data_IF_279209628288
#
_entry.id   IF_279209628288
#
_cell.length_a   1.000
_cell.length_b   1.000
_cell.length_c   1.000
_cell.angle_alpha   90.00
_cell.angle_beta   90.00
_cell.angle_gamma   90.00
#
_symmetry.space_group_name_H-M   'P 1'
#
loop_
_entity.id
_entity.type
_entity.pdbx_description
1 polymer ?
#
# COMPACT_ATOMS: atom_id res chain seq x y z
N UNK A 1 -12.15 11.35 21.11
CA UNK A 1 -12.48 12.23 20.17
C UNK A 1 -11.48 13.21 19.82
N UNK A 2 -10.94 13.48 18.20
CA UNK A 2 -10.10 14.21 17.84
C UNK A 2 -10.43 15.60 18.60
N UNK A 3 -9.37 15.92 18.71
CA UNK A 3 -9.30 17.63 19.66
C UNK A 3 -8.78 18.50 18.45
N UNK A 4 -9.27 19.09 16.92
CA UNK A 4 -8.34 19.77 16.01
C UNK A 4 -7.64 21.08 16.79
N UNK A 5 -8.79 22.12 17.22
CA UNK A 5 -7.73 22.96 18.41
C UNK A 5 -6.55 22.96 19.01
N UNK A 6 -6.53 21.59 19.47
CA UNK A 6 -5.33 21.43 20.26
C UNK A 6 -3.64 21.28 19.37
N UNK A 7 -3.63 20.80 18.05
CA UNK A 7 -2.61 20.33 17.55
C UNK A 7 -2.52 22.12 16.68
N UNK A 8 -3.18 22.67 16.54
CA UNK A 8 -3.16 24.32 16.31
C UNK A 8 -2.10 24.99 17.00
N UNK A 9 -2.64 24.88 18.30
CA UNK A 9 -1.66 25.81 19.73
C UNK A 9 -0.70 25.06 19.40
N UNK A 10 0.04 24.37 19.09
CA UNK A 10 1.10 23.63 19.22
C UNK A 10 2.19 24.53 17.81
N UNK A 11 1.31 25.23 16.55
CA UNK A 11 2.48 25.92 15.63
C UNK A 11 2.05 28.10 16.22
N UNK A 12 1.42 28.19 16.66
CA UNK A 12 1.15 29.74 17.25
C UNK A 12 2.22 30.33 18.16
N UNK A 13 2.99 29.56 18.95
CA UNK A 13 3.90 29.66 19.90
C UNK A 13 5.19 29.11 19.71
N UNK A 14 4.96 28.01 19.68
CA UNK A 14 6.45 27.49 19.61
C UNK A 14 7.31 26.55 19.16
N UNK A 15 6.67 26.55 17.86
CA UNK A 15 7.28 25.55 16.32
C UNK A 15 6.05 26.20 14.79
N UNK A 16 7.19 26.20 13.70
CA UNK A 16 6.81 26.25 12.30
C UNK A 16 6.79 24.88 11.79
N UNK A 17 5.60 25.23 11.12
CA UNK A 17 5.10 23.72 10.51
C UNK A 17 6.02 23.78 9.26
N UNK A 18 7.23 23.19 8.84
CA UNK A 18 7.92 23.29 7.14
C UNK A 18 6.98 22.30 6.69
N UNK A 19 5.74 22.95 5.99
CA UNK A 19 5.22 22.07 5.07
C UNK A 19 6.24 21.51 3.18
N UNK A 20 6.84 22.74 3.27
CA UNK A 20 7.58 22.64 2.47
C UNK A 20 8.84 21.37 2.03
N UNK A 21 9.25 21.15 3.04
CA UNK A 21 10.13 20.07 3.22
C UNK A 21 8.95 18.37 2.50
N UNK A 22 8.15 18.09 2.60
CA UNK A 22 7.41 17.27 2.36
C UNK A 22 7.01 17.14 0.84
N UNK A 23 7.34 15.96 0.31
CA UNK A 23 6.93 15.66 -1.11
C UNK A 23 6.17 15.06 -1.57
N UNK A 24 5.19 16.06 -2.26
CA UNK A 24 4.09 15.10 -2.64
C UNK A 24 3.97 13.83 -3.75
N UNK A 25 4.34 12.37 -2.76
CA UNK A 25 4.80 11.59 -3.52
C UNK A 25 3.79 10.88 -4.26
N UNK A 26 2.64 10.21 -3.99
CA UNK A 26 1.34 9.84 -4.32
C UNK A 26 -0.13 9.79 -4.22
N UNK A 27 -0.97 9.65 -5.17
CA UNK A 27 -2.21 9.59 -4.49
C UNK A 27 -3.12 8.17 -5.02
N UNK A 28 -4.00 8.26 -4.11
CA UNK A 28 -4.39 6.02 -3.83
C UNK A 28 -5.91 6.91 -3.71
N UNK A 29 -6.87 6.17 -4.56
CA UNK A 29 -7.93 5.85 -4.67
C UNK A 29 -8.54 4.55 -3.94
N UNK A 30 -9.12 4.47 -2.62
CA UNK A 30 -9.91 3.13 -2.39
C UNK A 30 -10.55 2.34 -3.64
N UNK A 31 -10.18 0.92 -3.46
CA UNK A 31 -11.14 0.47 -4.86
C UNK A 31 -12.67 0.54 -4.70
N UNK A 32 -12.95 0.25 -5.31
CA UNK A 32 -14.70 0.27 -4.85
C UNK A 32 -14.85 -1.46 -4.59
N UNK A 33 -15.89 -2.07 -3.95
CA UNK A 33 -16.00 -2.88 -2.95
C UNK A 33 -17.97 -3.46 -3.59
N UNK A 34 -18.14 -4.75 -3.66
CA UNK A 34 -19.35 -5.10 -3.73
C UNK A 34 -20.38 -4.58 -2.46
N UNK A 35 -19.63 -4.73 -1.53
CA UNK A 35 -19.91 -4.08 0.23
C UNK A 35 -19.83 -2.70 0.49
N UNK A 36 -20.54 -2.34 1.12
CA UNK A 36 -20.56 -0.47 1.83
C UNK A 36 -19.00 -0.06 2.26
N UNK A 37 -17.99 0.13 2.15
CA UNK A 37 -17.03 0.38 2.93
C UNK A 37 -16.31 1.70 2.42
N UNK A 38 -15.80 2.57 3.45
CA UNK A 38 -15.26 3.41 3.38
C UNK A 38 -14.38 3.87 2.42
N UNK A 39 -14.48 4.44 1.32
CA UNK A 39 -13.28 4.97 0.30
C UNK A 39 -13.03 6.04 0.68
N UNK A 40 -11.61 6.14 0.92
CA UNK A 40 -10.76 7.15 1.05
C UNK A 40 -9.66 7.55 -0.24
N UNK A 41 -9.68 9.22 -0.78
CA UNK A 41 -9.11 9.28 -1.77
C UNK A 41 -7.12 10.21 -0.73
N UNK A 42 -6.54 9.34 -0.63
CA UNK A 42 -5.36 9.60 0.06
C UNK A 42 -4.12 10.21 -0.57
N UNK A 43 -4.15 11.15 -0.50
CA UNK A 43 -2.52 11.91 -0.70
C UNK A 43 -1.38 10.89 0.68
N UNK A 44 -0.32 10.61 -0.33
CA UNK A 44 1.06 10.26 0.36
C UNK A 44 1.95 11.54 0.41
N UNK A 45 2.83 11.30 1.59
CA UNK A 45 3.65 12.33 1.43
C UNK A 45 5.30 11.57 2.00
N UNK A 46 6.46 11.98 1.26
CA UNK A 46 7.33 11.40 1.56
C UNK A 46 8.44 12.67 2.94
N UNK A 47 9.26 12.53 3.63
CA UNK A 47 9.74 13.32 4.38
C UNK A 47 11.47 12.75 4.46
N UNK A 48 12.21 13.36 4.33
CA UNK A 48 13.86 12.98 4.42
C UNK A 48 14.48 13.34 5.63
N UNK A 49 14.47 12.60 6.30
CA UNK A 49 15.04 12.55 8.01
C UNK A 49 16.53 12.48 7.77
N UNK A 50 17.05 13.99 7.73
CA UNK A 50 18.39 14.37 7.65
C UNK A 50 19.24 14.00 8.90
N UNK A 51 18.91 13.49 9.91
CA UNK A 51 18.99 13.07 11.25
C UNK A 51 20.09 11.66 11.30
N UNK A 52 20.77 11.55 11.63
CA UNK A 52 22.03 10.36 11.69
C UNK A 52 21.70 9.22 12.23
N UNK A 53 20.63 9.37 13.33
CA UNK A 53 19.95 8.19 13.92
C UNK A 53 18.80 8.27 14.02
N UNK A 54 18.21 6.83 14.13
CA UNK A 54 16.33 6.80 14.06
C UNK A 54 15.76 7.25 15.18
N UNK A 55 15.12 8.46 15.00
CA UNK A 55 14.63 8.94 16.08
C UNK A 55 13.31 7.93 16.84
N UNK A 56 13.46 7.78 18.02
CA UNK A 56 12.45 6.83 19.01
C UNK A 56 10.98 7.11 18.86
N UNK A 57 10.16 6.57 18.17
CA UNK A 57 8.71 6.91 18.01
C UNK A 57 7.95 6.83 19.12
N UNK A 58 7.32 7.58 19.31
CA UNK A 58 6.62 7.73 20.50
C UNK A 58 4.90 7.40 19.81
N UNK A 59 4.39 6.08 20.07
CA UNK A 59 3.26 6.11 19.26
C UNK A 59 1.65 6.01 20.11
N UNK A 60 1.07 6.44 20.05
CA UNK A 60 -0.41 6.41 20.75
C UNK A 60 -0.84 4.72 21.03
N UNK A 61 -0.26 4.24 21.78
CA UNK A 61 -0.74 2.76 22.11
C UNK A 61 -1.91 2.04 22.39
N UNK A 62 -3.11 3.25 22.55
CA UNK A 62 -4.55 3.27 22.13
C UNK A 62 -4.71 2.59 20.22
N UNK A 63 -3.91 3.21 19.33
CA UNK A 63 -4.59 2.70 17.96
C UNK A 63 -3.50 2.69 17.52
N UNK A 64 -1.89 2.31 17.99
CA UNK A 64 -1.00 1.43 17.44
C UNK A 64 -0.43 0.77 18.79
N UNK A 65 -0.07 -0.94 18.52
CA UNK A 65 0.48 -1.83 18.88
C UNK A 65 1.73 -1.42 19.02
N UNK A 66 3.11 -1.15 17.79
CA UNK A 66 4.14 -0.86 17.50
C UNK A 66 4.19 -0.05 16.86
N UNK A 67 5.93 0.93 16.51
CA UNK A 67 6.17 1.32 15.68
C UNK A 67 8.12 1.05 15.58
N UNK A 68 8.56 0.85 14.33
CA UNK A 68 9.51 0.32 13.95
C UNK A 68 10.40 0.98 13.46
N UNK A 69 11.72 0.93 12.82
CA UNK A 69 12.18 1.46 11.77
C UNK A 69 12.62 0.45 11.02
N UNK A 70 12.02 0.31 9.70
CA UNK A 70 13.10 -0.90 9.02
C UNK A 70 13.01 -0.77 7.93
N UNK A 71 13.93 -1.40 6.73
CA UNK A 71 14.27 -1.54 5.50
C UNK A 71 12.93 -2.04 4.45
N UNK A 72 12.32 -1.23 3.36
CA UNK A 72 11.44 -1.38 2.71
C UNK A 72 11.85 -3.07 2.58
N UNK A 73 12.45 -3.79 1.93
CA UNK A 73 12.89 -4.81 1.29
C UNK A 73 12.11 -5.92 2.99
N UNK A 74 12.63 -5.35 4.08
CA UNK A 74 12.45 -6.86 5.05
C UNK A 74 11.10 -6.74 5.19
N UNK A 75 9.88 -5.49 5.53
CA UNK A 75 8.44 -5.17 5.58
C UNK A 75 8.08 -5.96 4.50
N UNK A 76 9.24 -5.75 3.15
CA UNK A 76 7.95 -6.52 1.71
C UNK A 76 8.38 -7.99 2.33
N UNK A 77 9.44 -8.68 2.66
CA UNK A 77 9.76 -9.93 3.03
C UNK A 77 9.13 -10.27 3.95
N UNK A 78 8.48 -9.92 4.69
CA UNK A 78 7.31 -10.09 5.94
C UNK A 78 6.50 -10.24 5.55
N UNK A 79 6.03 -9.55 4.79
CA UNK A 79 4.33 -9.37 3.83
C UNK A 79 4.20 -10.37 2.95
N UNK A 80 5.36 -11.06 2.20
CA UNK A 80 5.35 -12.11 1.42
C UNK A 80 5.30 -13.50 2.07
N UNK A 81 5.78 -13.93 3.11
CA UNK A 81 5.68 -14.63 4.50
C UNK A 81 4.63 -15.15 5.11
N UNK A 82 3.73 -13.61 4.98
CA UNK A 82 2.26 -13.83 5.72
C UNK A 82 2.71 -13.30 7.41
N UNK A 83 3.93 -12.74 7.43
CA UNK A 83 4.11 -12.44 8.97
C UNK A 83 3.48 -10.64 8.93
N UNK A 84 3.60 -9.95 8.39
CA UNK A 84 2.56 -8.59 8.57
C UNK A 84 1.83 -8.43 7.05
N UNK A 85 0.64 -7.60 7.41
CA UNK A 85 -0.19 -7.44 6.36
C UNK A 85 0.07 -5.42 5.82
N UNK A 86 0.19 -5.77 4.64
CA UNK A 86 0.43 -4.51 3.60
C UNK A 86 -0.45 -4.27 2.80
N UNK A 87 -1.76 -3.06 3.38
CA UNK A 87 -2.41 -2.29 2.20
C UNK A 87 -1.99 -2.04 0.68
N UNK A 88 -3.02 -2.10 -0.28
CA UNK A 88 -1.82 -2.13 -1.55
C UNK A 88 -1.55 -0.89 -1.89
N UNK A 89 -1.11 0.08 -1.68
CA UNK A 89 -1.01 1.71 -1.23
C UNK A 89 0.23 1.03 -0.87
N UNK A 90 0.32 0.94 0.30
CA UNK A 90 1.62 0.75 1.32
C UNK A 90 3.03 -0.52 0.76
N UNK A 91 2.19 -1.81 -0.06
CA UNK A 91 3.15 -2.27 -0.68
C UNK A 91 3.77 -2.20 -1.75
N UNK A 92 2.60 -1.23 -2.63
CA UNK A 92 3.09 -0.67 -3.85
C UNK A 92 4.56 0.52 -3.59
N UNK A 93 3.92 1.67 -2.99
CA UNK A 93 5.07 2.53 -2.83
C UNK A 93 6.19 2.15 -2.08
N UNK A 94 6.53 0.96 -0.88
CA UNK A 94 7.60 0.50 -0.88
C UNK A 94 8.01 0.13 -1.48
N UNK A 95 7.67 -0.99 -2.67
CA UNK A 95 8.19 -1.76 -4.01
C UNK A 95 9.29 -0.60 -4.39
N UNK A 96 8.62 0.97 -4.82
CA UNK A 96 9.07 1.51 -5.61
C UNK A 96 9.94 2.14 -5.02
N UNK A 97 10.17 2.58 -3.40
CA UNK A 97 10.99 3.39 -2.37
C UNK A 97 12.15 1.83 -2.60
N UNK A 98 11.98 1.02 -2.91
CA UNK A 98 13.03 -0.02 -2.23
C UNK A 98 13.95 0.03 -3.74
N UNK A 99 13.69 0.67 -4.86
CA UNK A 99 14.59 0.77 -5.92
C UNK A 99 14.87 1.86 -5.80
N UNK A 100 15.41 2.78 -4.98
CA UNK A 100 16.12 4.26 -4.70
C UNK A 100 17.52 3.45 -4.30
N UNK A 101 18.16 3.34 -5.18
CA UNK A 101 19.90 3.33 -4.71
C UNK A 101 20.78 4.52 -3.54
N UNK A 102 20.18 5.39 -3.44
CA UNK A 102 20.32 6.43 -2.64
C UNK A 102 19.60 7.68 -2.32
N UNK A 103 18.85 7.69 -0.79
CA UNK A 103 17.93 8.39 -0.66
C UNK A 103 18.68 10.02 0.06
N UNK A 104 19.95 9.63 -0.09
CA UNK A 104 20.63 11.28 -0.23
C UNK A 104 20.44 11.90 -1.24
N UNK A 105 19.78 11.88 -2.40
CA UNK A 105 19.62 12.60 -3.32
C UNK A 105 18.11 12.77 -3.57
N UNK A 106 18.17 14.06 -2.69
CA UNK A 106 16.52 14.41 -3.02
C UNK A 106 15.86 14.55 -4.66
N UNK A 107 16.93 14.94 -5.42
CA UNK A 107 16.14 15.05 -7.01
C UNK A 107 15.89 13.89 -7.47
N UNK A 108 16.77 12.95 -7.19
CA UNK A 108 16.27 11.72 -7.71
C UNK A 108 15.06 11.04 -6.90
N UNK A 109 14.91 11.16 -6.10
CA UNK A 109 13.52 11.10 -5.09
C UNK A 109 12.06 11.75 -5.54
N UNK A 110 12.29 13.50 -6.10
CA UNK A 110 11.56 13.73 -6.81
C UNK A 110 11.43 13.31 -8.30
N UNK A 111 12.09 13.28 -9.41
CA UNK A 111 12.14 12.64 -10.14
C UNK A 111 10.70 10.69 -10.25
N UNK A 112 11.27 10.30 -9.02
CA UNK A 112 10.20 9.43 -8.69
C UNK A 112 8.55 9.72 -8.29
N UNK A 113 8.01 11.16 -7.87
CA UNK A 113 6.94 11.55 -7.54
C UNK A 113 5.83 10.96 -8.49
N UNK A 114 4.81 10.50 -8.68
CA UNK A 114 3.76 10.24 -9.32
C UNK A 114 2.37 10.67 -8.79
N UNK A 115 2.11 12.05 -9.40
CA UNK A 115 0.94 12.52 -8.57
C UNK A 115 -0.64 11.98 -9.11
N UNK A 116 -0.61 10.73 -10.05
CA UNK A 116 -1.43 10.21 -10.97
C UNK A 116 -2.25 9.62 -9.97
N UNK A 117 -3.73 10.18 -9.85
CA UNK A 117 -4.64 8.81 -8.66
C UNK A 117 -4.57 7.86 -9.35
N UNK A 118 -3.77 6.67 -8.41
CA UNK A 118 -4.44 5.31 -8.74
C UNK A 118 -4.96 4.81 -7.48
N UNK A 119 -5.73 3.50 -7.95
CA UNK A 119 -6.32 2.45 -7.61
C UNK A 119 -6.00 1.07 -7.70
N UNK A 120 -6.29 0.46 -7.01
CA UNK A 120 -5.77 -0.78 -6.89
C UNK A 120 -7.09 -1.48 -7.85
N UNK A 121 -6.68 -2.43 -8.92
CA UNK A 121 -7.75 -2.84 -10.20
C UNK A 121 -7.66 -4.75 -9.26
N UNK A 122 -9.46 -4.69 -8.68
CA UNK A 122 -9.41 -5.81 -7.86
C UNK A 122 -10.36 -6.67 -8.52
N UNK A 123 -9.55 -8.06 -9.04
CA UNK A 123 -10.19 -9.48 -9.56
C UNK A 123 -10.35 -10.46 -8.57
N UNK A 124 -11.87 -11.13 -8.68
CA UNK A 124 -12.47 -12.43 -8.22
C UNK A 124 -12.30 -13.81 -9.30
N UNK A 125 -12.33 -15.06 -8.40
CA UNK A 125 -12.46 -16.06 -9.13
C UNK A 125 -13.86 -16.17 -8.91
N UNK A 126 -15.04 -16.51 -9.71
CA UNK A 126 -16.39 -17.22 -9.16
C UNK A 126 -15.78 -18.70 -8.54
N UNK A 127 -17.07 -18.42 -7.76
CA UNK A 127 -16.98 -20.21 -6.93
C UNK A 127 -15.32 -20.54 -5.95
N UNK A 128 -14.83 -19.37 -5.91
CA UNK A 128 -13.74 -19.41 -5.38
C UNK A 128 -12.73 -18.01 -4.28
N UNK A 129 -12.12 -18.89 -3.09
CA UNK A 129 -11.84 -17.41 -2.40
C UNK A 129 -10.64 -16.42 -2.77
N UNK A 130 -10.16 -16.78 -3.89
CA UNK A 130 -9.09 -16.08 -4.74
C UNK A 130 -9.74 -14.80 -4.76
N UNK A 131 -8.42 -13.82 -4.48
CA UNK A 131 -8.58 -12.25 -4.39
C UNK A 131 -7.61 -11.93 -5.21
N UNK A 132 -7.49 -10.76 -6.29
CA UNK A 132 -6.10 -10.33 -6.32
C UNK A 132 -6.34 -8.72 -6.60
N UNK A 133 -5.37 -8.10 -6.48
CA UNK A 133 -5.23 -6.42 -6.79
C UNK A 133 -3.56 -6.46 -7.76
N UNK A 134 -4.02 -5.89 -8.93
CA UNK A 134 -3.50 -6.22 -9.77
C UNK A 134 -2.84 -4.20 -9.78
N UNK A 135 -1.57 -3.74 -9.57
CA UNK A 135 -1.16 -2.38 -9.27
C UNK A 135 -0.40 -1.84 -10.24
N UNK A 136 -0.29 -0.54 -10.61
CA UNK A 136 0.70 -0.22 -11.57
C UNK A 136 1.75 -0.87 -12.20
N UNK A 137 1.67 -1.64 -13.21
CA UNK A 137 3.08 -2.17 -13.72
C UNK A 137 2.78 -3.22 -14.11
N UNK A 138 1.47 -3.91 -13.07
CA UNK A 138 0.90 -5.03 -13.54
C UNK A 138 0.34 -5.51 -15.43
N UNK A 139 0.58 -6.47 -15.88
CA UNK A 139 -0.27 -6.35 -17.33
C UNK A 139 -1.75 -6.53 -17.21
N UNK A 140 -2.16 -6.51 -16.27
CA UNK A 140 -4.27 -6.71 -16.04
C UNK A 140 -4.20 -5.31 -15.56
N UNK A 141 -3.10 -4.20 -15.31
CA UNK A 141 -3.66 -2.66 -15.15
C UNK A 141 -3.95 -1.79 -15.60
N UNK A 142 -4.93 -1.37 -15.83
CA UNK A 142 -5.41 -0.60 -17.19
C UNK A 142 -5.24 0.82 -16.49
N UNK A 143 -3.62 1.50 -17.12
CA UNK A 143 -3.67 2.89 -16.67
C UNK A 143 -4.63 4.06 -17.31
N UNK A 144 -5.21 3.51 -18.04
CA UNK A 144 -6.38 4.46 -18.34
C UNK A 144 -8.08 4.26 -18.02
N UNK A 145 -7.69 3.57 -16.78
CA UNK A 145 -8.85 3.33 -15.49
C UNK A 145 -8.94 3.75 -14.11
N UNK A 146 -8.74 5.05 -14.43
CA UNK A 146 -8.27 5.12 -12.54
C UNK A 146 -9.57 5.18 -11.86
N UNK A 147 -10.99 5.21 -12.07
CA UNK A 147 -11.74 4.44 -11.48
C UNK A 147 -12.49 3.22 -11.55
N UNK A 148 -12.11 2.39 -11.88
CA UNK A 148 -11.90 0.52 -11.58
C UNK A 148 -12.77 0.45 -10.90
N UNK A 149 -14.03 -0.40 -11.59
CA UNK A 149 -15.15 -0.68 -10.85
C UNK A 149 -15.12 -2.10 -10.79
N UNK A 150 -14.62 -2.76 -9.64
CA UNK A 150 -14.86 -4.22 -9.22
C UNK A 150 -16.25 -4.38 -9.08
N UNK A 151 -17.12 -5.47 -9.24
CA UNK A 151 -16.13 -7.00 -9.51
C UNK A 151 -15.71 -7.50 -10.94
N UNK A 152 -14.44 -7.72 -11.38
CA UNK A 152 -14.47 -8.00 -12.10
C UNK A 152 -13.12 -9.59 -12.04
N UNK A 153 -14.63 -10.14 -12.62
CA UNK A 153 -14.25 -11.72 -12.83
C UNK A 153 -13.62 -12.25 -14.11
N UNK A 154 -12.30 -13.36 -13.44
CA UNK A 154 -11.08 -13.25 -14.74
C UNK A 154 -11.06 -14.80 -13.92
N UNK A 155 -10.13 -15.41 -15.35
CA UNK A 155 -9.37 -16.98 -15.17
C UNK A 155 -8.82 -17.05 -14.23
N UNK A 156 -8.66 -17.83 -13.46
CA UNK A 156 -7.89 -18.11 -11.97
C UNK A 156 -6.11 -18.62 -12.63
N UNK A 157 -6.50 -19.06 -13.86
CA UNK A 157 -4.34 -19.51 -14.63
C UNK A 157 -3.95 -17.95 -14.91
N UNK A 158 -4.74 -17.11 -15.19
CA UNK A 158 -4.47 -15.69 -15.36
C UNK A 158 -4.64 -14.77 -14.37
N UNK A 159 -4.94 -15.25 -13.21
CA UNK A 159 -4.79 -14.18 -12.12
C UNK A 159 -3.90 -14.90 -10.68
N UNK A 160 -3.65 -16.20 -10.62
CA UNK A 160 -2.70 -16.80 -9.95
C UNK A 160 -1.78 -18.24 -10.37
N UNK A 161 -0.72 -18.07 -9.91
CA UNK A 161 0.97 -19.29 -10.52
C UNK A 161 -0.28 -20.63 -10.04
N UNK A 162 0.65 -21.00 -11.51
CA UNK A 162 1.48 -21.28 -11.98
C UNK A 162 0.43 -20.19 -13.40
N UNK A 163 1.40 -19.18 -13.55
CA UNK A 163 1.13 -18.36 -15.13
C UNK A 163 1.67 -19.08 -16.19
N UNK A 164 0.56 -18.90 -17.24
CA UNK A 164 0.92 -19.04 -18.66
C UNK A 164 2.62 -18.73 -19.05
N UNK A 165 3.26 -19.59 -19.92
CA UNK A 165 5.02 -19.62 -19.84
C UNK A 165 4.92 -18.53 -21.58
N UNK A 166 4.14 -17.24 -21.33
CA UNK A 166 4.02 -17.10 -22.79
C UNK A 166 5.41 -15.16 -21.84
N UNK A 167 6.16 -15.46 -20.93
CA UNK A 167 6.86 -14.84 -20.71
C UNK A 167 6.72 -14.00 -19.70
N UNK A 168 5.62 -13.42 -20.24
CA UNK A 168 4.79 -12.27 -19.12
C UNK A 168 5.06 -12.47 -17.01
N UNK A 169 5.49 -12.18 -17.14
CA UNK A 169 5.56 -12.27 -15.43
C UNK A 169 4.61 -11.04 -14.69
N UNK A 170 3.69 -11.57 -13.83
CA UNK A 170 2.81 -10.11 -12.80
C UNK A 170 4.19 -8.97 -12.52
N UNK A 171 4.03 -8.10 -12.55
CA UNK A 171 4.53 -6.91 -11.70
C UNK A 171 3.55 -6.23 -10.51
N UNK A 172 4.41 -6.14 -9.30
CA UNK A 172 3.06 -5.99 -8.12
C UNK A 172 1.81 -6.16 -8.26
N UNK A 173 1.71 -7.61 -8.05
CA UNK A 173 0.55 -8.39 -7.56
C UNK A 173 0.65 -8.56 -6.34
N UNK A 174 -0.60 -8.67 -5.79
CA UNK A 174 -1.17 -9.05 -4.90
C UNK A 174 -2.07 -10.32 -5.00
N UNK A 175 -1.69 -11.37 -3.82
CA UNK A 175 -3.04 -12.21 -3.95
C UNK A 175 -2.98 -13.00 -2.62
N UNK A 176 -4.28 -12.96 -2.45
CA UNK A 176 -4.70 -13.49 -1.15
C UNK A 176 -6.20 -13.90 -1.00
N UNK A 177 -6.29 -14.71 -0.19
CA UNK A 177 -7.60 -16.08 0.34
C UNK A 177 -8.25 -15.44 0.91
N UNK A 178 -9.75 -15.47 0.59
CA UNK A 178 -10.54 -14.51 1.49
C UNK A 178 -11.77 -15.25 1.52
N UNK A 179 -12.36 -15.44 2.51
CA UNK A 179 -13.71 -16.27 2.57
C UNK A 179 -14.63 -15.03 2.67
N UNK A 180 -15.59 -14.95 1.98
CA UNK A 180 -16.67 -14.01 1.79
C UNK A 180 -16.67 -12.71 2.82
N UNK A 181 -16.36 -13.15 4.33
CA UNK A 181 -16.95 -12.56 5.66
C UNK A 181 -15.91 -11.73 6.19
N UNK A 182 -14.51 -11.93 5.44
CA UNK A 182 -13.02 -11.73 6.06
C UNK A 182 -12.49 -10.78 5.97
N UNK A 183 -12.97 -10.22 4.71
CA UNK A 183 -12.11 -8.47 4.22
C UNK A 183 -12.89 -7.73 4.86
N UNK A 184 -12.00 -7.11 6.39
CA UNK A 184 -12.37 -6.11 6.55
C UNK A 184 -11.15 -5.52 7.29
N UNK A 185 -11.15 -3.84 6.37
CA UNK A 185 -10.08 -3.15 6.55
C UNK A 185 -10.46 -2.26 7.90
N UNK A 186 -11.33 -2.07 8.65
CA UNK A 186 -11.18 -1.62 9.81
C UNK A 186 -12.12 -2.63 10.79
N UNK A 187 -11.87 -2.19 12.56
CA UNK A 187 -12.02 -3.19 13.55
C UNK A 187 -11.41 -4.56 13.17
N UNK A 188 -10.21 -4.77 13.63
CA UNK A 188 -9.22 -6.01 13.58
C UNK A 188 -10.06 -7.28 13.24
N UNK A 189 -9.98 -7.48 12.13
CA UNK A 189 -9.62 -9.38 11.95
C UNK A 189 -8.62 -9.18 10.75
N UNK A 190 -7.60 -10.02 10.97
CA UNK A 190 -6.53 -10.12 10.21
C UNK A 190 -6.96 -10.82 8.79
N UNK A 191 -6.50 -10.89 7.67
CA UNK A 191 -5.96 -11.61 6.35
C UNK A 191 -5.60 -12.49 6.89
N UNK A 192 -6.40 -14.43 7.29
CA UNK A 192 -5.82 -15.42 7.80
C UNK A 192 -4.88 -15.49 6.50
N UNK A 193 -3.48 -15.55 6.77
CA UNK A 193 -2.34 -16.10 6.29
C UNK A 193 -2.25 -17.42 6.78
N UNK A 194 -2.82 -17.70 5.09
CA UNK A 194 -2.21 -19.32 5.46
C UNK A 194 -0.88 -19.50 4.93
N UNK A 195 0.03 -20.17 5.78
CA UNK A 195 1.34 -19.81 5.90
C UNK A 195 1.72 -20.38 4.20
N UNK A 196 2.89 -19.63 3.73
CA UNK A 196 3.23 -20.12 2.55
C UNK A 196 2.74 -19.85 1.20
N UNK A 197 1.58 -18.73 1.24
CA UNK A 197 0.88 -18.19 0.06
C UNK A 197 0.89 -16.90 -0.18
N UNK A 198 2.26 -16.09 -0.19
CA UNK A 198 2.06 -14.77 -0.75
C UNK A 198 3.24 -14.67 -2.05
N UNK A 199 2.61 -14.65 -2.83
CA UNK A 199 3.34 -14.18 -3.77
C UNK A 199 3.51 -12.46 -4.30
N UNK A 200 4.08 -12.05 -4.03
CA UNK A 200 4.82 -10.89 -4.41
C UNK A 200 5.59 -10.95 -5.76
N UNK A 201 5.30 -11.15 -7.10
CA UNK A 201 6.62 -10.64 -8.11
C UNK A 201 6.76 -9.29 -8.36
N UNK A 202 8.27 -9.39 -8.25
CA UNK A 202 9.34 -7.97 -8.19
C UNK A 202 9.13 -7.47 -10.24
#
# INVERSE_FOLDING_TARGET
MVKPALFSQLFHNRFQMDVSSLIPWSNWLTPFEPRPTPRFNTAFFLFLLTTPKPQKVRHCVKEMAEAEWTEPSQIIGKNTKGEVSLPPPQFYELSRIQRIECFKNEGKIREMVDPKRKTPHSFRVDGSALRVHALPGDYLYDETNPDFKPPVYGDEKELSPPYPKDGTKPMHRMIFYAEEDKLRYHKLKLCVNIPNKVFATF
#
